data_IF_323340149299
#
_entry.id   IF_323340149299
#
_cell.length_a   1.000
_cell.length_b   1.000
_cell.length_c   1.000
_cell.angle_alpha   90.00
_cell.angle_beta   90.00
_cell.angle_gamma   90.00
#
_symmetry.space_group_name_H-M   'P 1'
#
loop_
_entity.id
_entity.type
_entity.pdbx_description
1 polymer ?
#
# COMPACT_ATOMS: atom_id res chain seq x y z
N UNK A 1 -5.45 5.43 2.97
CA UNK A 1 -6.48 6.41 2.72
C UNK A 1 -7.55 6.37 2.82
N UNK A 2 -8.89 6.88 2.81
CA UNK A 2 -10.57 6.93 2.58
C UNK A 2 -10.52 7.44 1.31
N UNK A 3 -10.25 6.68 0.53
CA UNK A 3 -10.53 6.75 -1.05
C UNK A 3 -12.17 6.13 -1.25
N UNK A 4 -12.71 7.36 -1.81
CA UNK A 4 -13.71 7.26 -2.43
C UNK A 4 -14.28 8.43 -3.00
N UNK A 5 -15.64 8.36 -3.89
CA UNK A 5 -16.03 9.47 -5.20
C UNK A 5 -16.13 10.77 -4.55
N UNK A 6 -16.30 11.05 -3.35
CA UNK A 6 -15.94 12.52 -2.92
C UNK A 6 -14.86 12.68 -2.91
N UNK A 7 -13.92 12.03 -2.87
CA UNK A 7 -12.55 12.53 -2.87
C UNK A 7 -12.21 12.84 -4.29
N UNK A 8 -12.71 12.65 -5.13
CA UNK A 8 -12.19 12.74 -6.71
C UNK A 8 -12.98 13.92 -7.37
N UNK A 9 -12.39 15.17 -7.65
CA UNK A 9 -12.95 16.34 -8.27
C UNK A 9 -12.51 16.12 -9.98
N UNK A 10 -13.50 16.73 -10.67
CA UNK A 10 -12.99 16.50 -12.55
C UNK A 10 -13.63 17.20 -13.08
N UNK A 11 -12.66 17.70 -13.74
CA UNK A 11 -12.67 18.94 -14.45
C UNK A 11 -12.36 18.90 -15.51
N UNK A 12 -13.20 19.28 -16.74
CA UNK A 12 -13.03 19.41 -18.19
C UNK A 12 -11.99 19.73 -18.85
N UNK A 13 -11.10 20.47 -18.10
CA UNK A 13 -10.56 21.73 -18.47
C UNK A 13 -9.04 21.12 -17.60
N UNK A 14 -9.24 20.66 -16.78
CA UNK A 14 -8.08 20.29 -15.45
C UNK A 14 -7.95 18.84 -15.40
N UNK A 15 -8.76 18.02 -15.65
CA UNK A 15 -8.94 16.47 -15.40
C UNK A 15 -9.00 15.97 -14.56
N UNK A 16 -8.33 14.59 -13.79
CA UNK A 16 -9.14 14.17 -12.58
C UNK A 16 -7.70 14.76 -11.67
N UNK A 17 -8.88 15.27 -10.37
CA UNK A 17 -7.70 15.75 -9.30
C UNK A 17 -8.35 15.07 -7.85
N UNK A 18 -7.46 14.14 -7.44
CA UNK A 18 -7.53 13.71 -5.92
C UNK A 18 -8.14 15.20 -4.79
N UNK A 19 -9.18 15.01 -4.59
CA UNK A 19 -8.96 15.81 -2.58
C UNK A 19 -8.86 15.05 -1.42
N UNK A 20 -9.07 16.04 -0.21
CA UNK A 20 -9.43 15.56 0.87
C UNK A 20 -8.56 14.33 1.50
N UNK A 21 -7.01 14.71 1.33
CA UNK A 21 -5.95 13.80 2.20
C UNK A 21 -6.23 13.92 3.70
N UNK A 22 -7.19 14.18 4.46
CA UNK A 22 -7.41 14.60 5.87
C UNK A 22 -7.63 13.41 6.54
N UNK A 23 -8.00 12.52 6.14
CA UNK A 23 -7.96 10.94 6.64
C UNK A 23 -6.73 9.86 6.14
N UNK A 24 -5.69 10.56 5.51
CA UNK A 24 -4.64 9.79 5.52
C UNK A 24 -3.88 9.28 6.62
N UNK A 25 -3.37 8.29 6.21
CA UNK A 25 -2.61 7.63 7.34
C UNK A 25 -1.33 7.26 6.32
N UNK A 26 -0.33 7.87 7.29
CA UNK A 26 1.00 6.72 7.55
C UNK A 26 1.31 6.20 7.53
N UNK A 27 2.47 5.32 7.20
CA UNK A 27 2.40 3.81 7.53
C UNK A 27 2.68 3.64 9.27
N UNK A 28 3.12 4.57 10.04
CA UNK A 28 3.33 4.60 11.12
C UNK A 28 2.42 4.75 11.68
N UNK A 29 1.37 5.45 11.48
CA UNK A 29 0.02 5.85 12.10
C UNK A 29 -1.29 4.65 11.63
N UNK A 30 -0.94 3.71 10.71
CA UNK A 30 -1.93 2.63 10.15
C UNK A 30 -0.75 1.61 11.13
N UNK A 31 0.02 1.22 11.37
CA UNK A 31 0.52 0.30 12.41
C UNK A 31 0.32 0.51 14.06
N UNK A 32 -0.26 1.89 14.21
CA UNK A 32 -0.10 2.24 16.38
C UNK A 32 -1.98 1.94 15.92
N UNK A 33 -2.79 1.62 14.80
CA UNK A 33 -4.37 1.65 14.95
C UNK A 33 -4.48 0.25 15.56
N UNK A 34 -5.56 0.85 16.53
CA UNK A 34 -6.28 -0.68 17.32
C UNK A 34 -6.72 -1.28 16.18
N UNK A 35 -6.34 -2.81 16.53
CA UNK A 35 -7.46 -3.71 15.74
C UNK A 35 -9.12 -3.66 15.95
N UNK A 36 -9.60 -4.05 15.17
CA UNK A 36 -11.16 -3.65 14.86
C UNK A 36 -11.32 -2.51 14.63
N UNK A 37 -10.58 -1.34 14.31
CA UNK A 37 -10.82 0.24 13.97
C UNK A 37 -11.29 -0.09 12.50
N UNK A 38 -12.39 0.82 12.05
CA UNK A 38 -12.94 0.90 11.36
C UNK A 38 -12.72 2.41 10.37
N UNK A 39 -11.95 2.44 9.27
CA UNK A 39 -11.49 3.87 8.63
C UNK A 39 -12.29 3.61 7.20
N UNK A 40 -12.79 4.81 7.10
CA UNK A 40 -13.75 5.08 5.30
C UNK A 40 -14.40 4.58 5.78
N UNK A 41 -15.36 5.32 4.45
CA UNK A 41 -16.73 5.06 3.81
C UNK A 41 -17.61 4.56 3.44
N UNK A 42 -18.50 3.73 4.12
CA UNK A 42 -19.70 2.74 3.49
C UNK A 42 -19.98 3.54 1.64
N UNK A 43 -19.90 2.68 1.03
CA UNK A 43 -19.47 1.24 0.52
C UNK A 43 -18.41 1.02 0.24
N UNK A 44 -17.03 1.80 0.50
CA UNK A 44 -15.81 1.94 -0.48
C UNK A 44 -14.76 1.41 0.43
N UNK A 45 -14.92 0.29 1.15
CA UNK A 45 -14.03 0.10 2.34
C UNK A 45 -13.80 -1.58 2.06
N UNK A 46 -12.08 -1.85 2.01
CA UNK A 46 -11.82 -3.50 2.28
C UNK A 46 -11.91 -3.96 3.60
N UNK A 47 -11.47 -5.34 3.63
CA UNK A 47 -11.59 -6.09 4.73
C UNK A 47 -11.03 -5.61 5.96
N UNK A 48 -9.68 -5.46 5.83
CA UNK A 48 -9.29 -4.92 6.85
C UNK A 48 -9.54 -3.87 7.43
N UNK A 49 -10.19 -2.91 6.61
CA UNK A 49 -10.29 -1.35 6.60
C UNK A 49 -11.77 -1.07 7.92
N UNK A 50 -12.42 -2.41 7.70
CA UNK A 50 -13.42 -2.94 8.64
C UNK A 50 -12.63 -3.99 9.79
N UNK A 51 -11.56 -3.71 9.59
CA UNK A 51 -10.98 -4.52 10.93
C UNK A 51 -11.57 -6.17 10.79
N UNK A 52 -11.88 -6.90 9.64
CA UNK A 52 -11.95 -8.01 9.57
C UNK A 52 -10.86 -9.25 9.54
N UNK A 53 -9.66 -8.40 9.16
CA UNK A 53 -8.61 -9.30 9.02
C UNK A 53 -7.49 -8.93 9.49
N UNK A 54 -6.50 -9.08 9.92
CA UNK A 54 -5.13 -9.48 10.60
C UNK A 54 -4.08 -8.56 9.63
N UNK A 55 -4.78 -8.06 8.52
CA UNK A 55 -3.69 -7.31 7.68
C UNK A 55 -4.00 -5.95 8.02
N UNK A 56 -2.43 -5.32 8.06
CA UNK A 56 -2.86 -3.90 8.62
C UNK A 56 -3.42 -3.35 7.23
N UNK A 57 -3.67 -1.88 7.24
CA UNK A 57 -4.31 -0.82 6.17
C UNK A 57 -2.83 -0.64 5.54
N UNK A 58 -2.78 -0.67 4.49
CA UNK A 58 -2.10 -0.08 3.79
C UNK A 58 -2.67 0.50 2.50
N UNK A 59 -1.42 0.72 1.31
CA UNK A 59 -1.75 1.43 -0.35
C UNK A 59 -2.85 0.47 -0.97
N UNK A 60 -2.48 -1.17 -0.64
CA UNK A 60 -3.30 -2.25 -1.23
C UNK A 60 -5.13 -1.92 -1.15
N UNK A 61 -5.00 -1.18 0.33
CA UNK A 61 -6.71 -1.01 0.79
C UNK A 61 -6.74 0.63 -0.63
N UNK A 62 -6.32 0.77 -0.64
CA UNK A 62 -6.63 1.94 -1.47
C UNK A 62 -6.83 1.59 -2.62
N UNK A 63 -5.76 0.98 -3.79
CA UNK A 63 -6.32 -0.25 -4.28
C UNK A 63 -7.49 -0.43 -4.62
N UNK A 64 -8.08 -1.16 -3.32
CA UNK A 64 -9.34 -2.04 -3.48
C UNK A 64 -10.93 -1.06 -3.79
N UNK A 65 -10.25 0.27 -2.82
CA UNK A 65 -11.49 1.26 -3.03
C UNK A 65 -11.00 1.47 -4.62
N UNK A 66 -10.14 1.84 -5.00
CA UNK A 66 -10.35 2.31 -6.30
C UNK A 66 -10.75 1.72 -7.50
N UNK A 67 -10.47 0.31 -7.23
CA UNK A 67 -11.08 -0.59 -8.11
C UNK A 67 -12.80 -0.94 -8.20
N UNK A 68 -13.20 -0.44 -6.86
CA UNK A 68 -14.70 -0.28 -6.31
C UNK A 68 -15.33 0.29 -7.31
N UNK A 69 -14.56 2.05 -7.28
CA UNK A 69 -15.24 3.15 -8.02
C UNK A 69 -14.54 2.96 -9.22
N UNK A 70 -13.76 2.16 -9.96
CA UNK A 70 -13.60 2.14 -11.63
C UNK A 70 -14.86 1.22 -11.71
N UNK A 71 -14.68 -0.04 -10.88
CA UNK A 71 -16.53 -0.90 -11.99
C UNK A 71 -17.30 -0.53 -11.81
N UNK A 72 -17.49 0.45 -10.55
CA UNK A 72 -18.87 1.56 -10.70
C UNK A 72 -18.95 2.61 -12.06
N UNK A 73 -17.63 3.29 -11.83
CA UNK A 73 -17.92 4.02 -13.05
C UNK A 73 -18.18 3.29 -14.58
N UNK A 74 -17.82 2.19 -14.78
CA UNK A 74 -18.03 1.18 -15.95
C UNK A 74 -19.24 0.50 -16.41
N UNK A 75 -19.74 0.20 -14.80
CA UNK A 75 -20.69 -0.68 -15.04
C UNK A 75 -22.56 -0.01 -14.47
N UNK A 76 -22.10 1.38 -13.84
CA UNK A 76 -23.06 2.06 -13.03
C UNK A 76 -23.33 1.42 -11.73
N UNK A 77 -23.29 0.59 -11.29
CA UNK A 77 -23.18 -0.08 -10.04
C UNK A 77 -22.19 -0.64 -9.27
N UNK A 78 -22.43 -0.97 -7.98
CA UNK A 78 -21.39 -1.42 -7.32
C UNK A 78 -20.88 -3.57 -7.51
N UNK A 79 -20.06 -3.60 -7.44
CA UNK A 79 -20.08 -5.27 -7.16
C UNK A 79 -20.55 -5.76 -6.31
N UNK A 80 -20.57 -5.02 -5.29
CA UNK A 80 -21.08 -5.67 -3.89
C UNK A 80 -22.25 -4.56 -3.23
N UNK A 81 -23.42 -4.98 -3.39
CA UNK A 81 -24.70 -4.58 -2.68
C UNK A 81 -25.11 -4.34 -1.56
N UNK A 82 -25.18 -3.50 -0.68
CA UNK A 82 -25.24 -3.15 0.77
C UNK A 82 -27.03 -2.85 0.34
N UNK A 83 -27.78 -2.98 1.14
CA UNK A 83 -29.18 -2.24 1.41
C UNK A 83 -29.61 -1.74 2.65
N UNK A 84 -28.80 -1.71 3.95
CA UNK A 84 -28.89 -0.77 4.97
C UNK A 84 -28.04 -0.08 5.39
N UNK A 85 -27.18 -0.04 4.51
CA UNK A 85 -25.47 0.47 4.61
C UNK A 85 -24.95 0.25 5.92
N UNK A 86 -24.75 -1.56 5.85
CA UNK A 86 -24.65 -2.07 7.06
C UNK A 86 -23.09 -2.80 6.95
N UNK A 87 -22.16 -3.08 7.75
CA UNK A 87 -20.85 -3.19 7.92
C UNK A 87 -21.05 -5.02 7.67
N UNK A 88 -21.92 -5.81 8.45
CA UNK A 88 -22.35 -7.18 7.95
C UNK A 88 -22.82 -7.56 7.14
N UNK A 89 -23.64 -6.46 6.47
CA UNK A 89 -24.13 -6.87 5.24
C UNK A 89 -22.63 -6.60 3.90
N UNK A 90 -21.99 -5.53 3.88
CA UNK A 90 -20.87 -5.39 3.52
C UNK A 90 -19.75 -6.55 3.02
N UNK A 91 -19.49 -7.01 4.63
CA UNK A 91 -18.33 -8.41 4.91
C UNK A 91 -19.27 -9.67 3.99
N UNK A 92 -20.24 -9.99 4.30
CA UNK A 92 -20.93 -11.19 3.84
C UNK A 92 -20.97 -10.96 2.10
N UNK A 93 -21.37 -9.77 1.52
CA UNK A 93 -20.96 -9.20 0.01
C UNK A 93 -19.77 -9.88 -0.60
N UNK A 94 -18.74 -8.74 0.39
CA UNK A 94 -16.95 -9.68 -0.20
C UNK A 94 -16.49 -10.56 0.02
N UNK A 95 -17.51 -11.56 1.16
CA UNK A 95 -16.83 -12.88 1.61
C UNK A 95 -17.40 -13.80 0.64
N UNK A 96 -18.40 -13.85 0.33
CA UNK A 96 -19.52 -14.59 -0.40
C UNK A 96 -19.56 -14.52 -1.96
N UNK A 97 -19.68 -12.56 -2.53
CA UNK A 97 -19.73 -13.00 -3.71
C UNK A 97 -18.39 -12.93 -5.03
N UNK A 98 -18.36 -13.51 -5.81
CA UNK A 98 -17.14 -13.40 -6.34
C UNK A 98 -17.72 -12.18 -7.44
N UNK A 99 -16.97 -11.33 -8.04
CA UNK A 99 -16.65 -10.37 -9.06
C UNK A 99 -17.04 -10.51 -9.70
N UNK A 100 -18.12 -10.49 -10.36
CA UNK A 100 -19.34 -11.44 -11.80
C UNK A 100 -18.58 -10.46 -12.89
N UNK A 101 -17.90 -10.56 -14.20
CA UNK A 101 -17.92 -10.25 -15.06
C UNK A 101 -19.08 -8.86 -15.84
N UNK A 102 -18.38 -7.88 -16.04
CA UNK A 102 -19.05 -6.51 -17.05
C UNK A 102 -19.20 -7.33 -17.85
N UNK A 103 -20.47 -7.85 -18.80
CA UNK A 103 -20.60 -8.50 -20.08
C UNK A 103 -20.45 -7.50 -21.47
N UNK A 104 -20.53 -6.29 -21.11
CA UNK A 104 -20.62 -5.18 -22.13
C UNK A 104 -18.90 -4.82 -21.83
N UNK A 105 -17.99 -5.32 -21.00
CA UNK A 105 -16.48 -4.88 -20.87
C UNK A 105 -15.78 -6.02 -21.48
N UNK A 106 -14.34 -5.72 -22.22
CA UNK A 106 -13.18 -6.25 -22.89
C UNK A 106 -12.92 -7.41 -21.64
N UNK A 107 -12.96 -9.11 -22.09
CA UNK A 107 -11.85 -9.55 -20.99
C UNK A 107 -10.86 -9.43 -20.05
N UNK A 108 -9.96 -8.59 -20.98
CA UNK A 108 -8.89 -7.72 -20.17
C UNK A 108 -9.36 -6.84 -19.08
N UNK A 109 -10.30 -6.09 -19.07
CA UNK A 109 -10.84 -5.49 -18.42
C UNK A 109 -11.79 -6.16 -16.83
N UNK A 110 -12.39 -7.22 -17.24
CA UNK A 110 -12.88 -7.89 -16.29
C UNK A 110 -11.76 -8.42 -15.75
N UNK A 111 -10.86 -9.40 -16.00
CA UNK A 111 -10.14 -9.87 -15.14
C UNK A 111 -8.82 -8.94 -14.31
N UNK A 112 -8.55 -7.59 -15.34
CA UNK A 112 -8.02 -6.38 -14.16
C UNK A 112 -9.29 -6.07 -12.52
N UNK A 113 -10.55 -6.14 -12.91
CA UNK A 113 -11.25 -5.58 -11.90
C UNK A 113 -11.29 -7.39 -11.23
N UNK A 114 -11.87 -7.98 -11.26
CA UNK A 114 -11.82 -9.34 -10.54
C UNK A 114 -10.22 -9.19 -9.70
N UNK A 115 -9.08 -9.39 -10.85
CA UNK A 115 -7.84 -9.33 -9.58
C UNK A 115 -7.96 -8.06 -8.34
N UNK A 116 -8.41 -7.03 -9.01
CA UNK A 116 -7.96 -5.70 -8.23
C UNK A 116 -9.33 -5.95 -6.91
N UNK A 117 -9.90 -6.44 -6.85
CA UNK A 117 -11.06 -6.37 -6.22
C UNK A 117 -11.13 -7.83 -5.14
N UNK A 118 -10.20 -8.54 -5.21
CA UNK A 118 -10.09 -9.78 -4.12
C UNK A 118 -10.05 -9.52 -3.09
N UNK A 119 -10.42 -10.31 -1.66
CA UNK A 119 -11.09 -10.04 -0.02
C UNK A 119 -9.46 -10.00 0.27
N UNK A 120 -8.37 -10.67 -0.58
CA UNK A 120 -7.28 -10.72 0.51
C UNK A 120 -6.45 -9.60 -0.37
N UNK A 121 -5.22 -8.77 0.63
CA UNK A 121 -4.71 -8.01 0.02
C UNK A 121 -3.40 -8.66 -0.81
N UNK A 122 -3.11 -9.79 -0.47
CA UNK A 122 -1.80 -10.71 -0.89
C UNK A 122 -2.37 -10.80 -2.67
N UNK A 123 -3.50 -11.07 -2.67
CA UNK A 123 -4.05 -11.93 -3.68
C UNK A 123 -4.74 -10.92 -4.83
N UNK A 124 -4.43 -9.80 -4.70
CA UNK A 124 -4.99 -8.31 -5.26
C UNK A 124 -3.91 -7.47 -5.85
N UNK A 125 -3.73 -6.63 -6.69
CA UNK A 125 -2.74 -5.32 -7.17
C UNK A 125 -1.74 -5.45 -5.52
N UNK A 126 -0.70 -5.60 -5.50
CA UNK A 126 0.31 -4.94 -4.95
C UNK A 126 1.04 -3.77 -4.93
N UNK A 127 0.93 -2.82 -6.38
CA UNK A 127 1.25 -1.36 -6.66
C UNK A 127 0.45 -0.95 -7.71
N UNK A 128 0.07 0.40 -6.65
CA UNK A 128 -0.54 1.49 -8.05
C UNK A 128 -0.04 1.55 -9.09
N UNK A 129 1.46 1.18 -9.39
CA UNK A 129 1.79 1.31 -11.14
C UNK A 129 2.00 -0.12 -11.60
N UNK A 130 1.72 -1.06 -11.02
CA UNK A 130 1.30 -2.45 -11.66
C UNK A 130 -0.06 -2.16 -12.06
N UNK A 131 -1.02 -1.70 -11.18
CA UNK A 131 -2.44 -1.76 -11.34
C UNK A 131 -2.68 -0.60 -12.66
N UNK A 132 -1.89 0.39 -12.65
CA UNK A 132 -1.81 1.71 -13.68
C UNK A 132 -1.16 1.15 -15.20
N UNK A 133 -0.55 0.08 -15.59
CA UNK A 133 0.07 -1.07 -16.41
C UNK A 133 -0.97 -1.24 -17.26
N UNK A 134 -1.59 -2.52 -16.36
CA UNK A 134 -2.69 -3.33 -16.61
C UNK A 134 -3.87 -1.92 -17.30
N UNK A 135 -4.25 -1.16 -16.48
CA UNK A 135 -5.42 -0.89 -17.39
C UNK A 135 -4.88 0.08 -18.64
N UNK A 136 -3.68 0.68 -18.72
CA UNK A 136 -2.91 1.36 -19.85
C UNK A 136 -3.46 0.25 -21.08
N UNK A 137 -2.84 -0.92 -20.80
CA UNK A 137 -2.86 -2.11 -21.92
C UNK A 137 -4.48 -2.20 -22.24
N UNK A 138 -5.35 -2.27 -21.26
CA UNK A 138 -6.52 -2.29 -21.59
C UNK A 138 -6.84 -1.49 -22.48
N UNK A 139 -6.85 -0.28 -22.05
CA UNK A 139 -7.40 1.04 -23.17
C UNK A 139 -6.80 1.01 -24.70
N UNK A 140 -5.16 0.53 -24.34
CA UNK A 140 -4.30 0.12 -26.25
C UNK A 140 -5.65 -0.57 -26.45
N UNK A 141 -5.84 -2.02 -25.71
CA UNK A 141 -6.70 -3.13 -26.22
C UNK A 141 -8.07 -2.34 -26.75
N UNK A 142 -8.80 -1.73 -25.90
CA UNK A 142 -9.78 -0.87 -26.56
C UNK A 142 -9.74 0.05 -28.04
N UNK A 143 -8.46 0.77 -28.33
CA UNK A 143 -8.52 1.15 -29.13
C UNK A 143 -7.82 0.34 -30.18
N UNK A 144 -7.12 -0.67 -30.25
CA UNK A 144 -6.29 -1.36 -31.19
C UNK A 144 -7.27 -2.69 -30.94
N UNK A 145 -7.02 -3.39 -31.96
CA UNK A 145 -7.43 -5.39 -31.76
C UNK A 145 -5.98 -5.82 -31.42
N UNK A 146 -5.66 -5.64 -29.79
CA UNK A 146 -4.91 -6.37 -29.13
C UNK A 146 -4.96 -7.85 -29.08
N UNK A 147 -3.84 -8.50 -30.10
CA UNK A 147 -3.75 -10.08 -30.20
C UNK A 147 -2.61 -10.71 -29.57
N UNK A 148 -2.66 -10.25 -28.72
CA UNK A 148 -1.49 -10.75 -27.55
C UNK A 148 -2.22 -11.54 -26.15
N UNK A 149 -1.42 -12.59 -25.76
CA UNK A 149 -2.00 -13.56 -24.67
C UNK A 149 -1.36 -12.16 -23.60
N UNK A 150 -2.35 -11.27 -22.87
CA UNK A 150 -2.64 -10.97 -21.61
C UNK A 150 -2.65 -11.54 -20.39
N UNK A 151 -1.58 -11.21 -19.93
CA UNK A 151 -1.26 -11.95 -18.35
C UNK A 151 -1.82 -10.72 -17.20
N UNK A 152 -2.75 -11.37 -15.87
CA UNK A 152 -3.04 -10.27 -15.02
C UNK A 152 -1.80 -10.53 -14.64
N UNK A 153 -1.69 -8.66 -14.05
CA UNK A 153 -0.56 -8.35 -13.01
C UNK A 153 1.21 -8.80 -13.12
N UNK A 154 1.22 -9.14 -14.60
CA UNK A 154 2.57 -9.94 -15.18
C UNK A 154 3.51 -8.45 -14.33
N UNK A 155 3.41 -7.54 -14.77
CA UNK A 155 4.05 -6.28 -14.14
C UNK A 155 4.21 -5.90 -12.77
N UNK A 156 3.11 -6.49 -12.09
CA UNK A 156 3.13 -5.66 -10.38
C UNK A 156 4.09 -6.60 -9.50
N UNK A 157 5.27 -5.70 -9.40
CA UNK A 157 5.85 -6.42 -8.64
C UNK A 157 6.68 -5.73 -7.54
N UNK A 158 6.52 -5.75 -6.31
CA UNK A 158 7.24 -4.82 -5.21
C UNK A 158 8.40 -4.98 -5.31
N UNK A 159 9.53 -5.66 -5.77
CA UNK A 159 10.38 -5.47 -6.57
C UNK A 159 11.04 -4.11 -6.93
N UNK A 160 10.02 -3.84 -7.86
CA UNK A 160 10.34 -2.47 -8.43
C UNK A 160 9.56 -1.39 -7.53
N UNK A 161 8.62 -1.84 -6.87
CA UNK A 161 8.73 -0.13 -6.03
C UNK A 161 9.61 -0.37 -4.54
N UNK A 162 10.08 -0.92 -3.97
CA UNK A 162 11.32 -1.36 -3.17
C UNK A 162 12.82 -0.29 -4.25
N UNK A 163 12.58 -0.45 -5.45
CA UNK A 163 13.41 0.65 -6.03
C UNK A 163 13.03 1.88 -5.97
N UNK A 164 11.98 2.35 -6.06
CA UNK A 164 11.44 3.82 -6.44
C UNK A 164 11.70 4.28 -4.72
N UNK A 165 11.55 4.17 -3.44
CA UNK A 165 11.71 3.97 -1.86
C UNK A 165 13.64 4.63 -2.28
N UNK A 166 13.70 3.93 -3.35
CA UNK A 166 15.79 4.54 -3.16
C UNK A 166 15.61 5.71 -3.78
N UNK A 167 15.78 6.84 -2.49
CA UNK A 167 16.17 7.90 -2.42
C UNK A 167 17.81 8.31 -2.86
N UNK A 168 17.74 8.78 -4.48
CA UNK A 168 18.58 8.76 -4.70
C UNK A 168 19.54 10.23 -4.14
N UNK A 169 21.10 9.80 -3.94
CA UNK A 169 21.61 10.96 -2.97
C UNK A 169 21.94 10.80 -1.22
N UNK A 170 21.69 9.64 -0.88
CA UNK A 170 21.95 8.92 0.41
C UNK A 170 22.89 8.00 0.69
N UNK A 171 23.73 7.56 -0.60
CA UNK A 171 24.69 6.72 -0.73
C UNK A 171 25.84 6.79 0.36
N UNK A 172 26.59 7.75 0.43
CA UNK A 172 27.30 8.08 1.58
C UNK A 172 27.04 7.73 3.13
N UNK A 173 25.74 7.69 3.48
CA UNK A 173 25.48 7.64 4.82
C UNK A 173 25.35 6.20 4.62
N UNK A 174 24.62 5.11 4.39
CA UNK A 174 24.72 4.23 3.93
C UNK A 174 26.03 3.26 4.15
N UNK A 175 27.27 4.06 3.36
CA UNK A 175 27.97 3.44 2.88
C UNK A 175 29.32 3.44 4.21
N UNK A 176 28.53 4.90 5.12
CA UNK A 176 29.58 4.99 6.23
C UNK A 176 29.03 4.12 7.43
N UNK A 177 27.33 3.65 7.04
CA UNK A 177 26.87 2.40 8.50
C UNK A 177 27.42 1.32 8.25
N UNK A 178 27.60 0.88 6.52
CA UNK A 178 27.96 -0.70 5.89
C UNK A 178 29.56 -0.66 6.59
N UNK A 179 30.61 0.21 6.66
CA UNK A 179 32.06 0.14 7.42
C UNK A 179 31.96 0.21 8.33
N UNK A 180 31.00 0.17 9.42
CA UNK A 180 30.68 0.25 10.65
C UNK A 180 30.62 -1.35 10.89
N UNK A 181 29.10 -1.56 10.19
CA UNK A 181 29.04 -3.37 9.82
C UNK A 181 30.56 -4.15 9.86
N UNK A 182 31.27 -3.75 8.67
CA UNK A 182 32.32 -4.28 8.32
C UNK A 182 33.62 -4.42 9.46
N UNK A 183 33.69 -2.96 9.92
CA UNK A 183 33.92 -2.94 11.86
C UNK A 183 33.97 -4.33 12.65
N UNK A 184 32.96 -3.73 12.82
CA UNK A 184 32.02 -5.12 13.52
C UNK A 184 32.45 -6.38 13.65
N UNK A 185 31.88 -7.09 12.63
CA UNK A 185 32.65 -8.12 11.51
C UNK A 185 34.04 -8.50 12.58
N UNK A 186 35.02 -7.62 12.45
CA UNK A 186 36.33 -7.72 12.42
C UNK A 186 36.64 -7.62 13.92
N UNK A 187 35.75 -7.44 15.04
CA UNK A 187 35.58 -7.67 16.15
C UNK A 187 35.76 -6.20 17.07
N UNK A 188 35.57 -5.31 16.01
CA UNK A 188 35.54 -3.47 16.70
C UNK A 188 34.06 -3.14 16.74
N UNK A 189 34.32 -2.61 18.13
CA UNK A 189 32.88 -1.81 17.84
C UNK A 189 32.75 -0.97 17.42
N UNK A 190 31.35 -0.47 17.09
CA UNK A 190 31.12 1.03 15.86
C UNK A 190 30.22 1.37 16.51
N UNK A 191 29.96 3.13 16.78
CA UNK A 191 29.21 3.85 16.74
C UNK A 191 28.19 4.69 16.10
N UNK A 192 26.98 4.87 15.28
CA UNK A 192 26.81 6.40 14.82
C UNK A 192 25.80 6.96 15.14
N UNK A 193 25.74 8.31 14.85
CA UNK A 193 24.49 9.38 15.69
C UNK A 193 24.08 9.62 14.34
N UNK A 194 22.60 9.61 13.84
CA UNK A 194 21.87 9.55 12.91
C UNK A 194 21.15 11.22 13.21
N UNK A 195 21.38 12.53 13.15
CA UNK A 195 20.74 13.58 13.15
C UNK A 195 20.22 14.16 12.02
N UNK A 196 19.12 15.00 12.07
CA UNK A 196 18.63 15.89 11.69
C UNK A 196 17.51 16.67 11.76
N UNK A 197 16.62 17.28 10.67
CA UNK A 197 14.98 18.04 10.84
C UNK A 197 14.14 16.31 11.01
N UNK A 198 13.05 16.98 11.50
CA UNK A 198 11.91 15.85 11.56
C UNK A 198 11.64 15.83 10.08
N UNK A 199 11.19 14.52 9.68
CA UNK A 199 10.68 13.85 8.37
C UNK A 199 11.92 14.08 7.48
N UNK A 200 13.28 14.16 7.91
CA UNK A 200 14.19 14.30 7.12
C UNK A 200 14.85 12.88 6.35
N UNK A 201 14.05 11.72 6.86
CA UNK A 201 14.53 10.39 6.14
C UNK A 201 15.12 9.44 7.26
N UNK A 202 15.36 10.12 8.55
CA UNK A 202 16.19 9.37 9.78
C UNK A 202 15.91 7.54 9.64
N UNK A 203 14.97 7.47 9.96
CA UNK A 203 13.90 6.13 10.06
C UNK A 203 14.20 5.62 8.81
N UNK A 204 13.93 6.00 7.61
CA UNK A 204 14.38 5.84 6.45
C UNK A 204 15.46 4.87 5.87
N UNK A 205 16.81 5.59 6.32
CA UNK A 205 18.14 5.71 6.47
C UNK A 205 18.10 3.78 7.49
N UNK A 206 17.81 4.02 8.70
CA UNK A 206 18.32 2.71 9.29
C UNK A 206 17.52 1.40 8.61
N UNK A 207 15.99 1.67 8.12
CA UNK A 207 15.93 0.78 7.50
C UNK A 207 16.10 0.08 6.23
N UNK A 208 16.43 0.94 5.22
CA UNK A 208 17.59 1.04 4.13
C UNK A 208 18.55 0.50 4.55
N UNK A 209 19.03 0.44 5.74
CA UNK A 209 20.33 0.03 6.22
C UNK A 209 20.38 -1.59 6.52
N UNK A 210 19.19 -1.78 7.54
CA UNK A 210 18.53 -3.06 7.91
C UNK A 210 18.77 -4.10 6.59
N UNK A 211 18.07 -3.62 5.12
CA UNK A 211 17.80 -4.42 4.45
C UNK A 211 19.21 -4.94 3.59
N UNK A 212 20.19 -4.34 3.58
CA UNK A 212 21.42 -4.76 3.41
C UNK A 212 22.21 -5.62 4.30
N UNK A 213 21.69 -5.79 5.70
CA UNK A 213 22.66 -6.74 6.61
C UNK A 213 22.16 -8.30 6.64
N UNK A 214 22.92 -9.37 6.33
CA UNK A 214 22.36 -10.48 6.03
C UNK A 214 21.74 -10.84 7.57
N UNK A 215 20.92 -11.42 7.75
CA UNK A 215 20.19 -11.91 9.01
C UNK A 215 20.65 -12.87 9.55
N UNK A 216 21.27 -13.75 8.53
CA UNK A 216 22.16 -15.04 9.08
C UNK A 216 23.17 -14.71 9.94
N UNK A 217 23.74 -13.44 9.58
CA UNK A 217 25.48 -13.52 10.00
C UNK A 217 25.05 -12.12 11.52
N UNK A 218 24.28 -11.56 11.46
CA UNK A 218 24.27 -10.03 12.13
C UNK A 218 22.36 -10.20 13.10
N UNK A 219 22.44 -10.13 14.06
CA UNK A 219 21.65 -9.93 14.88
C UNK A 219 21.27 -8.21 15.31
N UNK A 220 20.37 -7.46 14.72
CA UNK A 220 19.60 -6.04 14.49
C UNK A 220 18.70 -5.94 15.93
N UNK A 221 19.10 -5.36 16.57
CA UNK A 221 18.18 -4.71 17.85
C UNK A 221 18.04 -3.12 17.10
N UNK A 222 16.39 -2.61 17.57
CA UNK A 222 15.95 -1.55 17.04
C UNK A 222 15.18 -1.07 18.60
N UNK A 223 15.44 0.14 18.89
CA UNK A 223 13.98 0.64 19.89
C UNK A 223 13.95 2.12 19.50
N UNK A 224 13.16 3.19 19.69
CA UNK A 224 12.15 4.44 19.36
C UNK A 224 12.01 4.94 20.40
N UNK A 225 13.28 6.00 21.37
CA UNK A 225 12.88 6.83 22.08
C UNK A 225 11.76 8.11 21.82
N UNK A 226 10.55 8.25 22.19
CA UNK A 226 9.67 8.94 22.32
C UNK A 226 9.48 10.25 23.40
N UNK A 227 9.66 11.18 22.50
CA UNK A 227 9.70 12.25 23.60
C UNK A 227 8.59 12.70 24.32
N UNK A 228 6.95 12.12 24.32
CA UNK A 228 6.13 11.79 25.30
C UNK A 228 5.75 10.62 26.12
N UNK A 229 7.27 9.85 26.16
CA UNK A 229 7.01 8.83 27.51
C UNK A 229 8.68 9.02 28.13
N UNK A 230 8.49 10.54 28.90
CA UNK A 230 10.44 10.72 29.16
C UNK A 230 10.96 10.01 30.99
N UNK A 231 9.96 8.80 31.01
CA UNK A 231 10.10 8.49 32.67
C UNK A 231 10.74 7.13 32.43
N UNK A 232 10.99 6.11 31.72
CA UNK A 232 11.80 4.97 32.16
C UNK A 232 12.94 4.97 31.16
N UNK A 233 14.07 4.51 31.88
CA UNK A 233 15.57 4.69 31.85
C UNK A 233 15.63 3.34 31.22
N UNK A 234 16.27 2.67 30.18
CA UNK A 234 16.48 1.54 29.45
C UNK A 234 15.47 0.68 29.36
N UNK A 235 13.97 1.27 29.08
CA UNK A 235 13.02 0.86 28.61
C UNK A 235 13.51 0.22 26.47
N UNK A 236 14.46 0.81 26.28
CA UNK A 236 15.05 0.51 24.75
C UNK A 236 15.75 -0.32 24.51
N UNK A 237 15.75 -1.32 25.97
CA UNK A 237 16.36 -2.59 26.10
C UNK A 237 15.65 -3.88 26.22
N UNK A 238 15.22 -3.65 26.37
CA UNK A 238 13.42 -4.93 26.56
C UNK A 238 12.70 -5.33 25.48
#
# INVERSE_FOLDING_TARGET
>A
MTFNPNNIFVDDEKGVTLLDFGNSLTEEEAIKLPVGRIVGTLPYLSLEQIGFTEYKIDARSDLFCTALILYRLLSGKLPFTIQNNSIEELLNQILKAEVQPIKELPAILNAILIKALKPSPDDRYQTATGFKYDLKVALEALNEKYNESFIVGKTDNIAAVNRIKMFVARENEIDTLQKGLDQFAKGKASSFLLYGKSGIGKTFIVNQFRTKINEDEFFFLASNSNRFTPTQPYSVFR
#
